data_IF_152022506865
#
_entry.id   IF_152022506865
#
_cell.length_a   1.000
_cell.length_b   1.000
_cell.length_c   1.000
_cell.angle_alpha   90.00
_cell.angle_beta   90.00
_cell.angle_gamma   90.00
#
_symmetry.space_group_name_H-M   'P 1'
#
loop_
_entity.id
_entity.type
_entity.pdbx_description
1 polymer ?
#
# COMPACT_ATOMS: atom_id res chain seq x y z
N UNK A 1 5.55 -1.04 37.42
CA UNK A 1 5.33 -1.52 36.14
C UNK A 1 3.88 -0.78 36.40
N UNK A 2 2.93 -0.06 35.94
CA UNK A 2 1.47 0.51 35.92
C UNK A 2 0.67 -0.13 35.67
N UNK A 3 -0.34 -0.91 36.01
CA UNK A 3 -0.78 -2.29 35.37
C UNK A 3 -2.08 -1.31 35.22
N UNK A 4 -2.49 -1.18 33.69
CA UNK A 4 -3.38 -0.33 33.16
C UNK A 4 -5.29 -1.23 33.20
N UNK A 5 -5.03 -2.46 34.09
CA UNK A 5 -6.31 -3.21 33.68
C UNK A 5 -6.11 -4.08 35.63
N UNK A 6 -7.20 -4.77 35.88
CA UNK A 6 -6.82 -5.40 36.60
C UNK A 6 -7.25 -7.24 36.20
N UNK A 7 -7.74 -7.28 34.89
CA UNK A 7 -7.30 -8.82 33.98
C UNK A 7 -6.56 -9.20 33.73
N UNK A 8 -5.47 -8.41 33.33
CA UNK A 8 -4.38 -8.11 32.85
C UNK A 8 -2.93 -8.91 34.18
N UNK A 9 -3.10 -8.35 35.61
CA UNK A 9 -3.04 -8.27 36.77
C UNK A 9 -3.25 -10.03 36.68
N UNK A 10 -4.53 -10.38 37.05
CA UNK A 10 -4.47 -11.67 37.57
C UNK A 10 -4.30 -12.82 36.30
N UNK A 11 -4.25 -12.57 35.16
CA UNK A 11 -3.26 -13.13 34.00
C UNK A 11 -1.68 -13.34 34.60
N UNK A 12 -1.34 -12.14 34.71
CA UNK A 12 0.34 -12.38 35.29
C UNK A 12 0.54 -12.85 36.53
N UNK A 13 -0.17 -12.56 37.53
CA UNK A 13 -0.23 -13.74 38.45
C UNK A 13 -0.48 -15.21 38.59
N UNK A 14 -1.54 -15.76 37.52
CA UNK A 14 -1.64 -16.77 36.98
C UNK A 14 -0.08 -17.47 36.18
N UNK A 15 0.20 -16.82 35.68
CA UNK A 15 1.58 -17.16 34.92
C UNK A 15 2.28 -17.46 36.06
N UNK A 16 2.93 -16.52 36.80
CA UNK A 16 3.88 -16.42 37.93
C UNK A 16 3.41 -17.84 38.83
N UNK A 17 3.04 -17.87 39.31
CA UNK A 17 2.53 -19.22 39.90
C UNK A 17 2.79 -20.45 39.04
N UNK A 18 1.50 -20.40 38.29
CA UNK A 18 2.27 -21.72 37.03
C UNK A 18 3.48 -21.90 36.94
N UNK A 19 3.91 -20.97 36.37
CA UNK A 19 5.83 -20.80 35.81
C UNK A 19 6.35 -20.71 37.35
N UNK A 20 5.65 -20.72 38.47
CA UNK A 20 6.83 -21.38 40.11
C UNK A 20 8.30 -19.76 39.97
N UNK A 21 7.81 -18.97 39.59
CA UNK A 21 8.86 -18.04 39.36
C UNK A 21 8.64 -17.33 40.86
N UNK A 22 10.56 -17.47 41.45
CA UNK A 22 11.36 -17.01 42.64
C UNK A 22 11.32 -16.19 42.30
N UNK A 23 11.95 -15.46 41.16
CA UNK A 23 12.81 -13.80 41.07
C UNK A 23 12.04 -13.10 40.41
N UNK A 24 11.80 -11.54 40.45
CA UNK A 24 11.38 -11.01 39.25
C UNK A 24 12.10 -11.01 38.35
N UNK A 25 13.07 -11.35 38.02
CA UNK A 25 13.82 -11.77 36.20
C UNK A 25 13.15 -13.09 35.79
N UNK A 26 12.90 -14.03 36.74
CA UNK A 26 12.22 -15.46 36.57
C UNK A 26 10.80 -14.58 34.71
N UNK A 27 10.00 -13.71 35.44
CA UNK A 27 9.15 -13.87 34.60
C UNK A 27 9.33 -13.39 33.13
N UNK A 28 10.39 -12.18 33.17
CA UNK A 28 10.66 -11.42 32.05
C UNK A 28 11.10 -12.75 30.65
N UNK A 29 12.34 -13.61 31.54
CA UNK A 29 13.18 -14.77 30.98
C UNK A 29 12.32 -15.78 30.42
N UNK A 30 11.02 -16.06 30.92
CA UNK A 30 9.86 -17.10 30.69
C UNK A 30 9.67 -16.11 29.22
N UNK A 31 8.85 -14.91 29.37
CA UNK A 31 8.19 -14.02 28.83
C UNK A 31 9.07 -14.04 27.13
N UNK A 32 10.39 -13.72 27.17
CA UNK A 32 11.35 -13.32 26.60
C UNK A 32 11.64 -15.11 25.64
N UNK A 33 11.76 -16.14 26.36
CA UNK A 33 11.56 -17.43 26.05
C UNK A 33 10.47 -17.86 25.11
N UNK A 34 9.62 -17.22 25.83
CA UNK A 34 8.13 -18.18 24.64
C UNK A 34 8.05 -16.39 23.59
N UNK A 35 8.17 -15.57 23.19
CA UNK A 35 8.75 -14.96 22.21
C UNK A 35 9.54 -15.35 20.98
N UNK A 36 10.67 -16.02 21.79
CA UNK A 36 11.67 -16.55 20.67
C UNK A 36 10.83 -17.52 20.40
N UNK A 37 10.44 -18.32 20.77
CA UNK A 37 10.22 -19.45 20.28
C UNK A 37 8.78 -19.85 19.50
N UNK A 38 7.72 -18.70 20.22
CA UNK A 38 6.67 -18.89 18.89
C UNK A 38 7.03 -18.08 17.68
N UNK A 39 7.79 -16.72 17.72
CA UNK A 39 8.28 -16.53 16.64
C UNK A 39 9.12 -17.77 15.50
N UNK A 40 10.28 -18.35 16.02
CA UNK A 40 11.06 -19.65 15.77
C UNK A 40 10.44 -20.53 15.12
N UNK A 41 9.06 -20.85 15.46
CA UNK A 41 7.87 -22.32 14.92
C UNK A 41 7.18 -21.17 14.01
N UNK A 42 6.67 -19.93 13.83
CA UNK A 42 6.26 -19.24 12.99
C UNK A 42 7.17 -19.07 11.65
N UNK A 43 8.12 -18.59 11.74
CA UNK A 43 9.67 -18.31 11.11
C UNK A 43 9.42 -19.97 10.45
N UNK A 44 9.37 -21.14 11.32
CA UNK A 44 9.90 -22.56 10.37
C UNK A 44 8.55 -23.08 9.91
N UNK A 45 7.47 -22.63 9.75
CA UNK A 45 5.96 -23.17 9.44
C UNK A 45 6.57 -21.88 8.00
N UNK A 46 6.22 -20.65 8.26
CA UNK A 46 6.55 -19.65 7.13
C UNK A 46 7.44 -20.36 5.53
N UNK A 47 8.80 -20.92 6.48
CA UNK A 47 9.52 -21.17 5.36
C UNK A 47 9.32 -22.78 4.60
N UNK A 48 8.44 -23.77 5.68
CA UNK A 48 8.62 -24.90 5.10
C UNK A 48 7.40 -24.57 3.84
N UNK A 49 6.10 -24.03 4.35
CA UNK A 49 5.18 -23.31 3.07
C UNK A 49 5.50 -22.89 1.99
N UNK A 50 6.78 -21.90 2.14
CA UNK A 50 6.83 -21.21 1.20
C UNK A 50 7.91 -21.84 -0.02
N UNK A 51 8.69 -22.44 0.71
CA UNK A 51 9.62 -23.95 0.06
C UNK A 51 8.70 -24.90 -0.76
N UNK A 52 7.42 -25.14 -0.17
CA UNK A 52 6.72 -25.95 -0.87
C UNK A 52 5.91 -25.58 -1.91
N UNK A 53 5.68 -24.39 -2.14
CA UNK A 53 5.10 -23.83 -2.93
C UNK A 53 5.57 -23.11 -3.67
N UNK A 54 6.61 -22.44 -3.82
CA UNK A 54 7.86 -22.02 -4.61
C UNK A 54 8.78 -22.20 -5.05
N UNK A 55 9.74 -23.07 -4.10
CA UNK A 55 10.79 -23.44 -3.95
C UNK A 55 11.71 -23.07 -3.64
N UNK A 56 11.36 -21.50 -3.28
CA UNK A 56 12.23 -20.16 -2.93
C UNK A 56 12.10 -20.50 -1.44
N UNK A 57 13.73 -20.09 -0.82
CA UNK A 57 13.73 -19.75 0.71
C UNK A 57 13.79 -18.75 0.81
N UNK A 58 11.96 -18.20 1.36
CA UNK A 58 12.13 -16.72 2.23
C UNK A 58 13.13 -16.33 3.45
N UNK A 59 14.28 -16.62 3.83
CA UNK A 59 15.37 -16.55 4.81
C UNK A 59 16.08 -16.12 3.89
N UNK A 60 16.33 -16.35 2.76
CA UNK A 60 17.59 -15.65 1.60
C UNK A 60 17.00 -14.24 1.47
N UNK A 61 16.13 -13.70 1.96
CA UNK A 61 15.44 -12.25 1.26
C UNK A 61 15.66 -11.49 2.57
N UNK A 62 16.16 -10.53 2.48
CA UNK A 62 16.09 -9.40 3.15
C UNK A 62 14.64 -8.66 3.66
N UNK A 63 13.56 -8.69 2.50
CA UNK A 63 12.32 -8.40 2.89
C UNK A 63 11.07 -9.07 2.45
N UNK A 64 9.95 -9.11 3.16
CA UNK A 64 8.82 -10.14 2.70
C UNK A 64 8.77 -9.54 0.94
N UNK A 65 8.43 -8.25 0.93
CA UNK A 65 8.18 -8.00 -0.65
C UNK A 65 8.97 -8.56 -1.40
N UNK A 66 10.19 -8.09 -1.65
CA UNK A 66 11.58 -8.78 -2.47
C UNK A 66 11.30 -10.28 -2.47
N UNK A 67 11.10 -11.18 -1.72
CA UNK A 67 10.55 -12.82 -1.72
C UNK A 67 9.30 -12.82 -2.99
N UNK A 68 8.19 -11.84 -2.43
CA UNK A 68 6.74 -12.17 -2.72
C UNK A 68 6.97 -11.88 -4.28
N UNK A 69 8.05 -10.52 -4.71
CA UNK A 69 8.05 -9.97 -6.10
C UNK A 69 8.88 -11.06 -6.81
N UNK A 70 10.08 -12.02 -6.53
CA UNK A 70 10.70 -13.20 -6.37
C UNK A 70 9.71 -14.43 -7.37
N UNK A 71 8.50 -14.57 -6.29
CA UNK A 71 7.89 -15.85 -6.30
C UNK A 71 7.01 -15.04 -7.61
N UNK A 72 6.20 -14.37 -7.81
CA UNK A 72 6.01 -13.95 -8.68
C UNK A 72 6.33 -13.78 -10.40
N UNK A 73 7.56 -13.27 -10.30
CA UNK A 73 8.59 -13.85 -11.65
C UNK A 73 8.28 -15.24 -12.01
N UNK A 74 9.10 -16.16 -10.92
CA UNK A 74 9.19 -17.93 -10.83
C UNK A 74 7.30 -18.16 -11.06
N UNK A 75 6.82 -18.00 -10.79
CA UNK A 75 5.25 -18.91 -11.05
C UNK A 75 4.93 -17.87 -12.23
N UNK A 76 5.07 -16.60 -12.26
CA UNK A 76 4.71 -16.46 -13.93
C UNK A 76 5.51 -17.22 -14.85
N UNK A 77 6.86 -17.63 -14.84
CA UNK A 77 8.03 -18.15 -15.29
C UNK A 77 8.14 -17.03 -16.73
N UNK A 78 8.18 -15.60 -16.08
CA UNK A 78 7.99 -14.49 -17.73
C UNK A 78 8.66 -14.55 -18.64
N UNK A 79 8.15 -15.09 -19.57
CA UNK A 79 8.19 -14.64 -20.99
C UNK A 79 6.81 -13.43 -21.42
N UNK A 80 7.46 -12.61 -21.57
CA UNK A 80 6.88 -11.26 -22.20
C UNK A 80 6.06 -11.91 -23.76
N UNK A 81 4.90 -12.43 -23.20
CA UNK A 81 4.12 -12.45 -24.61
C UNK A 81 3.63 -11.38 -25.07
N UNK A 82 2.99 -11.27 -25.90
CA UNK A 82 2.48 -10.41 -27.10
C UNK A 82 1.38 -9.80 -26.68
N UNK A 83 1.46 -8.39 -27.08
CA UNK A 83 1.01 -7.10 -26.33
C UNK A 83 -0.16 -6.56 -26.45
N UNK A 84 -1.07 -5.63 -25.67
CA UNK A 84 -2.02 -4.95 -25.85
C UNK A 84 -1.07 -3.55 -25.71
N UNK A 85 -1.59 -2.92 -26.53
CA UNK A 85 -0.75 -1.65 -26.53
C UNK A 85 -1.56 -0.61 -25.56
N UNK A 86 -0.98 -0.49 -24.42
CA UNK A 86 -0.55 0.34 -23.69
C UNK A 86 -0.14 2.31 -23.91
N UNK A 87 -0.88 3.38 -23.53
CA UNK A 87 -0.13 4.46 -23.78
C UNK A 87 -0.26 5.40 -22.31
N UNK A 88 0.70 6.14 -22.25
CA UNK A 88 0.99 7.35 -21.27
C UNK A 88 0.80 8.18 -21.98
N UNK A 89 -0.51 9.64 -21.93
CA UNK A 89 -0.38 10.56 -23.05
C UNK A 89 0.06 11.97 -21.53
N UNK A 90 0.49 12.53 -22.45
CA UNK A 90 1.10 14.00 -22.16
C UNK A 90 -0.23 15.10 -22.45
N UNK A 91 -1.20 15.46 -21.66
CA UNK A 91 -1.94 16.66 -22.34
C UNK A 91 -2.18 17.13 -21.21
N UNK A 92 -2.97 18.34 -22.12
CA UNK A 92 -3.93 19.72 -21.38
C UNK A 92 -5.79 18.78 -21.51
N UNK A 93 -5.95 18.70 -20.09
CA UNK A 93 -7.60 18.40 -20.00
C UNK A 93 -8.21 19.60 -19.41
N UNK A 94 -9.46 19.71 -20.20
CA UNK A 94 -9.94 20.99 -19.86
C UNK A 94 -11.29 20.78 -18.81
N UNK A 95 -11.25 20.80 -17.08
CA UNK A 95 -12.44 20.94 -16.65
C UNK A 95 -13.47 21.97 -16.55
N UNK A 96 -14.62 21.42 -17.19
CA UNK A 96 -15.81 22.43 -17.41
C UNK A 96 -16.49 22.87 -16.15
N UNK A 97 -16.85 23.76 -15.48
CA UNK A 97 -17.27 24.52 -14.55
C UNK A 97 -18.62 23.81 -13.93
N UNK A 98 -19.26 23.35 -15.31
CA UNK A 98 -20.61 23.00 -14.79
C UNK A 98 -20.28 21.24 -14.50
N UNK A 99 -19.32 21.01 -14.31
CA UNK A 99 -18.99 19.66 -14.26
C UNK A 99 -18.48 19.72 -12.09
N UNK A 100 -18.32 20.81 -11.72
CA UNK A 100 -17.50 21.09 -10.30
C UNK A 100 -18.84 20.55 -9.19
N UNK A 101 -19.80 20.73 -9.29
CA UNK A 101 -21.03 20.06 -8.38
C UNK A 101 -21.17 18.32 -7.98
N UNK A 102 -21.08 17.95 -9.93
CA UNK A 102 -20.84 16.71 -10.12
C UNK A 102 -19.69 15.84 -9.02
N UNK A 103 -18.41 16.37 -9.17
CA UNK A 103 -17.26 15.71 -9.35
C UNK A 103 -16.79 16.66 -7.67
N UNK A 104 -17.52 17.30 -7.23
CA UNK A 104 -17.23 17.77 -5.97
C UNK A 104 -16.54 16.63 -4.70
N UNK A 105 -17.05 15.37 -4.71
CA UNK A 105 -16.83 14.66 -3.71
C UNK A 105 -16.01 13.53 -4.46
N UNK A 106 -15.58 13.43 -6.16
CA UNK A 106 -14.94 12.54 -6.43
C UNK A 106 -13.72 13.41 -7.54
N UNK A 107 -12.91 14.07 -7.03
CA UNK A 107 -11.89 14.94 -7.98
C UNK A 107 -11.07 14.11 -9.17
N UNK A 108 -11.22 14.50 -9.92
CA UNK A 108 -10.35 13.52 -11.01
C UNK A 108 -8.86 14.48 -11.12
N UNK A 109 -8.20 13.87 -11.76
CA UNK A 109 -6.53 13.85 -12.18
C UNK A 109 -5.72 14.70 -10.58
N UNK A 110 -5.85 14.11 -10.02
CA UNK A 110 -4.95 14.48 -8.81
C UNK A 110 -3.38 14.88 -9.51
N UNK A 111 -3.11 15.76 -8.82
CA UNK A 111 -1.63 16.14 -8.98
C UNK A 111 -0.51 16.49 -7.87
N UNK A 112 0.71 16.44 -8.11
CA UNK A 112 1.43 17.03 -7.07
C UNK A 112 2.10 18.61 -7.35
N UNK A 113 1.72 19.62 -6.39
CA UNK A 113 2.18 20.52 -6.71
C UNK A 113 2.09 21.41 -5.57
N UNK A 114 2.45 22.46 -5.50
CA UNK A 114 2.89 23.84 -4.35
C UNK A 114 1.64 24.43 -4.20
N UNK A 115 1.08 24.21 -3.10
CA UNK A 115 -0.47 25.12 -2.77
C UNK A 115 0.40 26.52 -1.92
N UNK A 116 0.04 27.47 -2.71
CA UNK A 116 0.12 28.96 -2.30
C UNK A 116 -0.95 29.76 -1.03
N UNK A 117 -0.33 30.29 -0.37
CA UNK A 117 -1.11 30.53 0.89
C UNK A 117 -2.19 31.77 0.27
N UNK A 118 -2.60 32.17 -0.95
CA UNK A 118 -3.49 32.44 -1.26
C UNK A 118 -4.22 31.69 -1.84
N UNK A 119 -4.52 30.58 -1.99
CA UNK A 119 -5.57 29.56 -2.39
C UNK A 119 -5.73 29.10 -0.86
N UNK A 120 -5.85 29.56 0.13
CA UNK A 120 -6.43 28.65 0.89
C UNK A 120 -7.42 29.41 1.56
N UNK A 121 -8.52 29.46 1.98
CA UNK A 121 -9.83 29.45 2.34
C UNK A 121 -9.46 30.30 3.89
N UNK A 122 -10.20 31.74 3.50
CA UNK A 122 -10.30 32.83 4.55
C UNK A 122 -10.39 31.99 6.25
N UNK A 123 -10.94 31.24 6.32
CA UNK A 123 -11.16 30.49 7.94
C UNK A 123 -9.09 29.53 7.70
N UNK A 124 -8.92 29.32 6.80
CA UNK A 124 -7.62 28.36 6.75
C UNK A 124 -6.78 29.34 7.30
N UNK A 125 -6.42 30.70 6.57
CA UNK A 125 -5.67 31.57 6.48
C UNK A 125 -5.61 32.54 8.04
N UNK A 126 -7.16 32.95 8.13
CA UNK A 126 -7.22 33.28 9.78
C UNK A 126 -6.98 32.92 10.82
N UNK A 127 -7.64 31.22 10.98
CA UNK A 127 -8.19 30.68 11.94
C UNK A 127 -6.97 29.70 12.29
N UNK A 128 -6.87 28.61 11.37
CA UNK A 128 -6.39 27.95 11.41
C UNK A 128 -4.80 27.20 11.27
N UNK A 129 -4.03 28.38 10.73
CA UNK A 129 -2.57 28.54 10.82
C UNK A 129 -2.26 28.90 11.86
N UNK A 130 -2.86 30.12 12.34
CA UNK A 130 -2.38 30.63 13.99
C UNK A 130 -3.05 29.58 14.99
N UNK A 131 -4.02 28.64 14.94
CA UNK A 131 -4.13 27.82 16.23
C UNK A 131 -3.52 26.51 15.95
N UNK A 132 -3.13 25.92 14.90
CA UNK A 132 -1.99 24.47 15.01
C UNK A 132 -0.59 25.11 14.39
N UNK A 133 -0.42 25.81 13.65
CA UNK A 133 1.32 25.61 13.24
C UNK A 133 1.81 27.08 14.06
N UNK A 134 0.95 27.77 14.72
CA UNK A 134 1.56 29.19 15.75
C UNK A 134 2.15 30.41 14.92
N UNK A 135 0.59 30.23 13.44
CA UNK A 135 1.23 31.48 12.39
C UNK A 135 2.12 30.93 11.44
N UNK A 136 3.10 29.51 11.48
CA UNK A 136 3.63 29.29 10.44
C UNK A 136 2.83 28.60 9.42
N UNK A 137 3.02 29.14 7.69
CA UNK A 137 3.05 28.24 6.50
C UNK A 137 4.20 27.54 5.99
N UNK A 138 3.85 26.95 5.66
CA UNK A 138 5.32 26.20 4.74
C UNK A 138 4.69 25.77 3.54
N UNK A 139 5.27 26.59 2.58
CA UNK A 139 5.10 25.84 0.91
C UNK A 139 5.90 24.47 0.81
N UNK A 140 4.90 23.32 0.79
CA UNK A 140 5.29 22.14 0.63
C UNK A 140 4.87 21.52 -0.61
N UNK A 141 5.22 20.45 -1.40
CA UNK A 141 4.31 20.12 -2.51
C UNK A 141 3.84 19.18 -2.01
N UNK A 142 2.21 18.91 -2.11
CA UNK A 142 1.45 18.19 -1.47
C UNK A 142 0.73 17.66 -2.83
N UNK A 143 -0.11 16.20 -2.77
CA UNK A 143 -0.85 15.64 -3.93
C UNK A 143 -2.28 16.20 -3.67
N UNK A 144 -2.53 17.04 -4.29
CA UNK A 144 -3.88 18.11 -4.49
C UNK A 144 -4.67 17.32 -5.50
N UNK A 145 -5.99 17.25 -5.15
CA UNK A 145 -7.04 17.18 -6.20
C UNK A 145 -7.89 18.55 -6.12
N UNK A 146 -7.73 19.21 -7.21
CA UNK A 146 -8.42 20.76 -7.50
C UNK A 146 -9.31 20.24 -8.80
N UNK A 147 -10.52 20.76 -8.99
CA UNK A 147 -11.11 21.24 -9.99
C UNK A 147 -10.84 22.49 -11.21
N UNK A 148 -9.34 22.42 -11.38
CA UNK A 148 -8.81 23.29 -11.99
C UNK A 148 -8.76 22.32 -13.45
N UNK A 149 -8.43 23.13 -14.68
CA UNK A 149 -7.85 22.76 -16.13
C UNK A 149 -6.10 21.92 -15.79
N UNK A 150 -5.74 20.63 -16.16
CA UNK A 150 -4.79 20.15 -15.89
C UNK A 150 -4.11 20.84 -17.10
N UNK A 151 -3.08 21.01 -17.07
CA UNK A 151 -2.03 21.41 -18.16
C UNK A 151 -0.98 20.19 -17.92
N UNK A 152 -0.54 19.98 -19.30
CA UNK A 152 1.01 18.70 -19.33
C UNK A 152 0.66 17.60 -18.36
N UNK A 153 -0.63 16.97 -17.99
CA UNK A 153 -0.81 16.25 -17.32
C UNK A 153 -0.47 14.85 -17.73
N UNK A 154 0.19 14.18 -16.92
CA UNK A 154 0.85 12.56 -17.65
C UNK A 154 -0.52 11.71 -17.08
N UNK A 155 -1.27 10.92 -17.97
CA UNK A 155 -1.91 10.12 -17.94
C UNK A 155 -2.20 8.75 -18.49
N UNK A 156 -2.74 7.51 -17.93
CA UNK A 156 -2.52 6.64 -18.23
C UNK A 156 -3.72 6.54 -19.59
N UNK A 157 -4.08 5.48 -20.46
CA UNK A 157 -4.63 5.61 -21.34
C UNK A 157 -6.32 5.51 -21.00
N UNK A 158 -6.22 4.17 -20.12
CA UNK A 158 -7.73 3.93 -19.22
C UNK A 158 -8.21 5.06 -18.85
N UNK A 159 -7.40 6.19 -18.25
CA UNK A 159 -8.22 6.86 -16.88
C UNK A 159 -8.41 8.17 -17.70
N UNK A 160 -7.53 8.24 -18.73
CA UNK A 160 -7.91 9.25 -20.17
C UNK A 160 -9.15 9.11 -20.31
N UNK A 161 -9.71 7.87 -20.92
CA UNK A 161 -10.88 7.22 -21.68
C UNK A 161 -11.85 7.65 -20.68
N UNK A 162 -11.70 7.87 -19.38
CA UNK A 162 -12.49 7.43 -18.26
C UNK A 162 -13.00 8.95 -18.13
N UNK A 163 -11.70 9.83 -18.12
CA UNK A 163 -12.28 11.36 -17.93
C UNK A 163 -12.78 12.38 -18.94
N UNK A 164 -13.15 11.72 -20.26
CA UNK A 164 -13.48 11.46 -21.03
C UNK A 164 -14.76 11.76 -20.82
N UNK A 165 -15.11 10.47 -20.66
CA UNK A 165 -16.46 9.51 -20.60
C UNK A 165 -17.44 10.31 -18.94
N UNK A 166 -16.33 11.08 -18.15
CA UNK A 166 -16.95 11.69 -17.14
C UNK A 166 -17.07 13.02 -17.93
N UNK A 167 -16.27 13.75 -18.76
CA UNK A 167 -17.28 14.85 -19.62
C UNK A 167 -16.06 16.09 -19.33
N UNK A 168 -14.40 15.68 -18.76
CA UNK A 168 -13.39 16.12 -18.86
C UNK A 168 -13.25 16.41 -20.81
N UNK A 169 -12.44 17.26 -21.00
CA UNK A 169 -12.46 17.98 -22.51
C UNK A 169 -10.68 17.84 -22.92
N UNK A 170 -10.38 17.09 -23.76
CA UNK A 170 -8.81 17.22 -24.61
C UNK A 170 -9.19 18.42 -25.27
N UNK A 171 -7.88 19.38 -24.46
CA UNK A 171 -7.75 20.46 -25.32
C UNK A 171 -6.51 20.12 -26.41
N UNK A 172 -5.31 19.11 -25.66
CA UNK A 172 -3.91 19.95 -26.57
C UNK A 172 -3.00 18.31 -25.88
N UNK A 173 -2.65 17.66 -26.85
CA UNK A 173 -1.69 16.56 -26.71
C UNK A 173 -0.84 16.68 -26.68
N UNK A 174 0.50 16.97 -26.06
CA UNK A 174 1.65 17.19 -25.95
C UNK A 174 2.49 15.93 -26.52
N UNK A 175 2.42 14.97 -25.86
CA UNK A 175 3.20 13.74 -26.37
C UNK A 175 2.70 12.30 -26.17
N UNK A 176 2.94 11.50 -26.61
CA UNK A 176 2.48 10.18 -26.29
C UNK A 176 3.43 8.91 -26.00
N UNK A 177 3.29 8.41 -25.11
CA UNK A 177 4.32 7.46 -25.12
C UNK A 177 3.62 5.93 -25.24
N UNK A 178 3.72 5.19 -25.89
CA UNK A 178 3.08 3.76 -26.91
C UNK A 178 4.11 2.57 -25.92
N UNK A 179 3.07 1.81 -25.18
CA UNK A 179 4.31 0.65 -24.76
C UNK A 179 3.29 -0.58 -24.57
N UNK A 180 4.10 -1.46 -24.39
CA UNK A 180 4.04 -3.43 -24.34
C UNK A 180 3.39 -3.48 -23.23
N UNK A 181 1.82 -3.89 -22.83
CA UNK A 181 1.41 -4.07 -21.20
C UNK A 181 0.64 -5.96 -21.74
N UNK A 182 0.29 -6.55 -20.66
CA UNK A 182 -0.80 -7.35 -20.22
C UNK A 182 -0.46 -8.29 -19.39
N UNK A 183 -1.30 -8.62 -18.21
CA UNK A 183 -1.98 -9.00 -17.29
C UNK A 183 -0.97 -9.76 -16.48
N UNK A 184 0.58 -9.89 -17.00
CA UNK A 184 1.27 -10.94 -16.01
C UNK A 184 1.65 -11.49 -14.86
N UNK A 185 0.82 -10.54 -14.23
CA UNK A 185 0.77 -10.68 -12.83
C UNK A 185 -1.02 -11.60 -12.19
N UNK A 186 -1.53 -11.80 -13.24
CA UNK A 186 -2.59 -12.74 -13.12
C UNK A 186 -2.92 -14.01 -12.84
N UNK A 187 -1.60 -14.64 -13.43
CA UNK A 187 -1.56 -16.18 -12.70
C UNK A 187 -1.13 -16.24 -11.54
N UNK A 188 -0.01 -15.77 -11.04
CA UNK A 188 0.14 -15.18 -9.13
C UNK A 188 -1.07 -14.64 -8.71
N UNK A 189 -1.84 -13.73 -8.86
CA UNK A 189 -2.61 -13.08 -8.00
C UNK A 189 -3.80 -14.56 -7.69
N UNK A 190 -4.29 -14.89 -9.21
CA UNK A 190 -5.66 -15.98 -9.08
C UNK A 190 -4.76 -17.18 -8.61
N UNK A 191 -3.66 -18.12 -8.58
CA UNK A 191 -2.96 -18.69 -7.33
C UNK A 191 -3.38 -18.28 -6.32
N UNK A 192 -2.58 -17.24 -5.61
CA UNK A 192 -2.68 -16.93 -4.10
C UNK A 192 -4.05 -16.47 -3.48
N UNK A 193 -5.22 -16.12 -4.76
CA UNK A 193 -6.53 -16.09 -4.38
C UNK A 193 -7.20 -17.43 -4.05
N UNK A 194 -6.93 -18.56 -5.21
CA UNK A 194 -7.36 -19.82 -4.87
C UNK A 194 -6.95 -20.30 -3.08
N UNK A 195 -5.65 -20.24 -3.25
CA UNK A 195 -4.96 -20.62 -2.03
C UNK A 195 -5.55 -20.09 -0.84
N UNK A 196 -5.48 -18.89 -0.88
CA UNK A 196 -6.58 -17.70 0.10
C UNK A 196 -7.98 -18.48 0.47
N UNK A 197 -8.87 -18.99 -0.53
CA UNK A 197 -9.95 -19.59 -0.13
C UNK A 197 -10.20 -20.73 0.41
N UNK A 198 -9.03 -22.06 -0.05
CA UNK A 198 -8.59 -23.02 0.23
C UNK A 198 -8.02 -22.91 2.02
N UNK A 199 -7.71 -21.91 2.26
CA UNK A 199 -7.16 -21.82 3.23
C UNK A 199 -8.17 -22.80 4.92
N UNK A 200 -7.16 -23.45 5.86
CA UNK A 200 -8.00 -24.17 6.70
C UNK A 200 -7.65 -22.93 8.23
N UNK A 201 -7.02 -22.19 8.12
CA UNK A 201 -6.66 -21.66 9.34
C UNK A 201 -6.38 -20.26 9.17
N UNK A 202 -6.78 -19.13 10.11
CA UNK A 202 -6.84 -17.25 9.76
C UNK A 202 -5.63 -17.36 9.44
N UNK A 203 -4.40 -17.57 9.98
CA UNK A 203 -2.96 -17.56 9.62
C UNK A 203 -2.68 -17.52 7.85
N UNK A 204 -3.07 -18.49 7.39
CA UNK A 204 -2.45 -18.93 5.75
C UNK A 204 -3.62 -17.90 5.09
N UNK A 205 -5.01 -17.64 5.69
CA UNK A 205 -5.66 -16.76 4.95
C UNK A 205 -5.10 -15.76 4.36
N UNK A 206 -4.60 -14.77 6.10
CA UNK A 206 -3.97 -13.74 5.70
C UNK A 206 -2.64 -13.93 5.09
N UNK A 207 -2.21 -14.60 5.17
CA UNK A 207 -1.00 -15.00 4.64
C UNK A 207 -0.78 -14.94 3.13
N UNK A 208 -2.19 -15.43 2.25
CA UNK A 208 -1.95 -15.43 0.95
C UNK A 208 -2.51 -13.82 0.34
N UNK A 209 -3.27 -13.20 1.30
CA UNK A 209 -3.70 -11.93 1.43
C UNK A 209 -2.14 -11.13 1.42
N UNK A 210 -1.25 -11.17 1.91
CA UNK A 210 -0.48 -10.49 2.35
C UNK A 210 0.98 -10.60 1.27
N UNK A 211 0.68 -12.18 0.73
CA UNK A 211 1.65 -11.86 -0.31
C UNK A 211 1.22 -11.03 -2.20
N UNK A 212 0.12 -10.99 -1.86
CA UNK A 212 -0.44 -9.85 -3.09
C UNK A 212 0.01 -8.62 -2.73
N UNK A 213 -0.70 -8.23 -1.32
CA UNK A 213 -0.18 -6.74 -1.17
C UNK A 213 1.39 -6.28 -1.16
N UNK A 214 2.37 -7.43 -0.85
CA UNK A 214 3.31 -7.50 -0.82
C UNK A 214 4.23 -7.05 -1.97
N UNK A 215 3.74 -7.67 -3.22
CA UNK A 215 3.66 -7.41 -5.16
C UNK A 215 3.57 -5.90 -5.19
N UNK A 216 2.28 -5.86 -4.81
CA UNK A 216 1.83 -4.20 -5.16
C UNK A 216 2.97 -3.29 -4.54
N UNK A 217 3.29 -3.02 -3.22
CA UNK A 217 3.77 -2.61 -2.47
C UNK A 217 5.28 -2.47 -3.15
N UNK A 218 5.42 -3.54 -3.37
CA UNK A 218 7.36 -3.51 -3.93
C UNK A 218 7.06 -3.14 -5.66
N UNK A 219 5.95 -3.07 -6.46
CA UNK A 219 6.09 -2.81 -8.16
C UNK A 219 5.55 -0.64 -7.71
N UNK A 220 5.07 -0.34 -6.61
CA UNK A 220 5.42 0.99 -6.26
C UNK A 220 6.62 1.56 -5.42
N UNK A 221 7.66 0.92 -5.03
CA UNK A 221 8.55 1.56 -4.44
C UNK A 221 9.30 2.53 -5.30
N UNK A 222 9.77 3.50 -4.63
CA UNK A 222 10.79 4.40 -5.63
C UNK A 222 12.31 4.19 -5.19
N UNK A 223 12.75 3.61 -6.57
CA UNK A 223 14.13 2.69 -6.27
C UNK A 223 15.28 4.07 -6.60
N UNK A 224 14.86 4.88 -5.79
CA UNK A 224 16.00 5.56 -5.20
C UNK A 224 17.38 5.24 -5.28
#
# INVERSE_FOLDING_TARGET
>A
MAVKNSKQYDHAQTVWEKAECKTFGDYPDLYLRIDVLILADSIQRFRKTMKEVSGLDPLNYITLPSFAFDMAKKMTKVKLELFHKGSAWEAKLRYLENLHPAHSDYLLCPERRIVKQNELSPYQNNDLIDKLSGGKFAETEKLVATLETKDRYIIHYRNLQQYLELGMELEHVYRVLEFDQSPWLEPYITANTIRRRDAKNAFEKDLWKLMNNAVFGKTMEDVI
#
